data_IF_712510102376
#
_entry.id   IF_712510102376
#
_cell.length_a   1.000
_cell.length_b   1.000
_cell.length_c   1.000
_cell.angle_alpha   90.00
_cell.angle_beta   90.00
_cell.angle_gamma   90.00
#
_symmetry.space_group_name_H-M   'P 1'
#
loop_
_entity.id
_entity.type
_entity.pdbx_description
1 polymer ?
#
# COMPACT_ATOMS: atom_id res chain seq x y z
N UNK A 1 -5.02 -13.01 7.67
CA UNK A 1 -3.72 -12.95 7.46
C UNK A 1 -3.03 -11.61 7.79
N UNK A 2 -1.66 -11.35 8.61
CA UNK A 2 -1.32 -10.34 8.59
C UNK A 2 0.41 -10.58 7.60
N UNK A 3 1.10 -8.78 6.87
CA UNK A 3 1.94 -9.51 5.82
C UNK A 3 2.49 -8.37 6.16
N UNK A 4 3.96 -8.86 6.71
CA UNK A 4 5.32 -7.90 6.94
C UNK A 4 6.18 -8.04 5.67
N UNK A 5 6.22 -6.60 4.86
CA UNK A 5 6.71 -6.43 3.57
C UNK A 5 7.13 -7.99 2.92
N UNK A 6 5.47 -8.43 2.45
CA UNK A 6 5.22 -9.61 1.84
C UNK A 6 5.99 -9.69 0.31
N UNK A 7 6.91 -8.38 -0.47
CA UNK A 7 6.97 -8.41 -1.92
C UNK A 7 9.00 -8.47 -1.78
N UNK A 8 9.57 -8.31 -0.25
CA UNK A 8 10.83 -7.90 -0.05
C UNK A 8 11.36 -9.39 -0.79
N UNK A 9 12.64 -8.92 -1.53
CA UNK A 9 13.53 -9.71 -2.34
C UNK A 9 13.17 -10.84 -3.75
N UNK A 10 11.37 -10.26 -3.73
CA UNK A 10 11.36 -11.30 -4.94
C UNK A 10 10.73 -10.61 -6.20
N UNK A 11 11.36 -10.99 -7.13
CA UNK A 11 11.50 -10.66 -8.73
C UNK A 11 10.39 -10.36 -9.17
N UNK A 12 10.14 -9.49 -10.49
CA UNK A 12 9.08 -8.76 -10.87
C UNK A 12 8.04 -10.35 -11.04
N UNK A 13 8.28 -11.17 -11.50
CA UNK A 13 7.34 -11.94 -11.89
C UNK A 13 6.90 -12.77 -10.79
N UNK A 14 7.24 -13.11 -9.63
CA UNK A 14 6.98 -13.69 -8.05
C UNK A 14 6.19 -12.71 -7.82
N UNK A 15 6.24 -11.49 -7.64
CA UNK A 15 5.62 -10.53 -7.29
C UNK A 15 4.92 -10.71 -7.89
N UNK A 16 3.86 -10.70 -9.43
CA UNK A 16 2.58 -10.31 -9.85
C UNK A 16 2.36 -12.06 -9.43
N UNK A 17 2.35 -12.50 -9.55
CA UNK A 17 1.98 -13.83 -8.85
C UNK A 17 1.67 -14.23 -7.33
N UNK A 18 2.05 -13.38 -6.25
CA UNK A 18 1.78 -13.05 -4.94
C UNK A 18 0.55 -12.15 -5.14
N UNK A 19 0.85 -11.16 -5.68
CA UNK A 19 -0.13 -10.15 -5.76
C UNK A 19 -1.91 -10.83 -6.60
N UNK A 20 -1.99 -11.44 -7.35
CA UNK A 20 -2.63 -12.42 -7.41
C UNK A 20 -3.35 -13.60 -6.72
N UNK A 21 -2.34 -14.06 -5.86
CA UNK A 21 -2.64 -14.81 -4.92
C UNK A 21 -3.80 -14.06 -3.45
N UNK A 22 -2.99 -13.14 -3.41
CA UNK A 22 -3.70 -12.30 -2.67
C UNK A 22 -4.51 -12.03 -2.72
N UNK A 23 -4.80 -11.54 -3.45
CA UNK A 23 -6.24 -10.52 -4.09
C UNK A 23 -7.47 -11.82 -4.09
N UNK A 24 -7.13 -13.09 -4.59
CA UNK A 24 -8.15 -14.07 -4.65
C UNK A 24 -8.61 -14.55 -3.17
N UNK A 25 -7.85 -14.17 -2.46
CA UNK A 25 -8.23 -14.65 -1.16
C UNK A 25 -9.07 -13.91 -0.16
N UNK A 26 -10.47 -14.22 0.09
CA UNK A 26 -11.54 -13.96 0.79
C UNK A 26 -11.80 -13.80 2.35
N UNK A 27 -10.81 -13.25 2.88
CA UNK A 27 -10.37 -12.89 4.35
C UNK A 27 -9.65 -11.42 4.63
N UNK A 28 -9.85 -11.51 5.45
CA UNK A 28 -9.18 -9.97 6.20
C UNK A 28 -7.94 -9.76 5.86
N UNK A 29 -6.82 -8.97 5.61
CA UNK A 29 -5.72 -9.00 5.22
C UNK A 29 -4.82 -7.79 5.89
N UNK A 30 -3.92 -7.90 6.89
CA UNK A 30 -3.40 -6.52 6.81
C UNK A 30 -1.97 -6.71 6.37
N UNK A 31 -1.14 -5.57 5.83
CA UNK A 31 -0.74 -5.69 4.80
C UNK A 31 0.40 -4.31 5.44
N UNK A 32 2.10 -4.33 5.84
CA UNK A 32 2.67 -3.75 6.03
C UNK A 32 4.34 -3.56 5.05
N UNK A 33 4.04 -2.56 4.55
CA UNK A 33 5.22 -2.47 3.69
C UNK A 33 5.20 -0.98 2.59
N UNK A 34 6.69 -0.49 2.08
CA UNK A 34 7.30 0.35 1.64
C UNK A 34 6.73 0.77 0.38
N UNK A 35 6.27 -0.20 -0.29
CA UNK A 35 5.72 -0.63 -1.78
C UNK A 35 4.22 -0.02 -2.06
N UNK A 36 4.56 1.05 -2.33
CA UNK A 36 2.52 1.94 -2.42
C UNK A 36 2.31 1.45 -3.21
N UNK A 37 3.07 1.04 -4.64
CA UNK A 37 2.13 0.45 -5.92
C UNK A 37 1.55 -0.62 -5.81
N UNK A 38 2.41 -1.57 -5.00
CA UNK A 38 2.06 -2.77 -4.15
C UNK A 38 0.71 -2.76 -3.29
N UNK A 39 0.53 -1.69 -2.13
CA UNK A 39 -0.26 -1.50 -1.11
C UNK A 39 -1.75 -1.02 -2.12
N UNK A 40 -1.32 0.19 -3.04
CA UNK A 40 -2.67 0.40 -4.29
C UNK A 40 -3.36 -0.86 -4.75
N UNK A 41 -2.54 -1.83 -5.51
CA UNK A 41 -3.22 -2.58 -6.17
C UNK A 41 -4.13 -3.87 -5.25
N UNK A 42 -3.41 -3.81 -3.76
CA UNK A 42 -4.32 -5.06 -2.98
C UNK A 42 -4.67 -4.23 -2.01
N UNK A 43 -4.77 -3.40 -1.31
CA UNK A 43 -5.54 -2.68 -0.45
C UNK A 43 -6.78 -1.86 -0.66
N UNK A 44 -7.97 -1.89 -0.05
CA UNK A 44 -8.61 -1.27 -0.41
C UNK A 44 -8.80 0.13 0.64
N UNK A 45 -8.05 -0.14 1.79
CA UNK A 45 -8.01 0.81 3.25
C UNK A 45 -6.86 0.99 3.57
N UNK A 46 -6.49 2.13 4.26
CA UNK A 46 -4.68 2.14 4.27
C UNK A 46 -4.87 2.86 5.77
N UNK A 47 -3.78 2.82 6.28
CA UNK A 47 -3.78 3.35 7.88
C UNK A 47 -2.39 4.57 7.13
N UNK A 48 -2.15 5.57 7.59
CA UNK A 48 -0.67 6.37 7.38
C UNK A 48 -0.19 6.43 8.55
N UNK A 49 0.87 5.63 9.24
CA UNK A 49 1.16 6.03 10.38
C UNK A 49 2.94 6.70 10.49
N UNK A 50 3.07 7.81 11.39
CA UNK A 50 4.02 8.71 11.21
C UNK A 50 4.52 8.77 12.87
N UNK A 51 5.80 8.64 13.40
CA UNK A 51 6.23 8.90 14.65
C UNK A 51 5.10 8.13 15.76
N UNK A 52 5.11 6.90 15.28
CA UNK A 52 4.27 5.96 16.18
C UNK A 52 2.71 6.23 16.50
N UNK A 53 2.36 6.86 15.45
CA UNK A 53 1.11 7.76 15.71
C UNK A 53 -0.04 7.32 14.37
N UNK A 54 -1.36 7.09 14.71
CA UNK A 54 -2.23 7.32 12.94
C UNK A 54 -2.32 8.63 12.97
N UNK A 55 -1.54 8.83 11.47
CA UNK A 55 -1.31 10.25 11.13
C UNK A 55 -3.56 10.87 10.45
N UNK A 56 -4.10 9.45 9.61
CA UNK A 56 -5.17 9.38 8.97
C UNK A 56 -5.19 7.75 8.76
N UNK A 57 -6.76 7.33 7.93
CA UNK A 57 -6.95 5.97 7.50
C UNK A 57 -8.20 6.68 6.76
N UNK A 58 -8.41 5.90 6.08
CA UNK A 58 -9.15 6.11 4.87
C UNK A 58 -8.97 4.79 3.77
N UNK A 59 -9.80 5.65 3.05
CA UNK A 59 -9.68 4.60 1.04
C UNK A 59 -8.24 4.99 0.79
N UNK A 60 -8.18 3.57 -0.09
CA UNK A 60 -6.34 3.55 -0.31
C UNK A 60 -5.76 4.95 -1.12
N UNK A 61 -6.90 5.09 -2.14
CA UNK A 61 -6.66 6.38 -3.28
C UNK A 61 -7.03 7.47 -2.87
N UNK A 62 -7.68 7.46 -2.24
CA UNK A 62 -8.19 8.65 -1.34
C UNK A 62 -7.20 9.72 -0.28
N UNK A 63 -6.68 8.46 0.37
CA UNK A 63 -5.62 9.04 0.86
C UNK A 63 -4.28 9.37 0.45
N UNK A 64 -3.89 8.03 -0.50
CA UNK A 64 -2.31 8.30 -1.50
C UNK A 64 -2.63 9.10 -2.25
N UNK A 65 -3.76 9.94 -2.53
CA UNK A 65 -3.29 10.54 -3.44
C UNK A 65 -3.44 12.06 -3.05
N UNK A 66 -3.41 12.61 -1.65
CA UNK A 66 -3.16 13.60 -1.35
C UNK A 66 -1.82 14.01 -1.27
N UNK A 67 -1.48 14.45 -2.03
CA UNK A 67 0.32 14.94 -2.31
C UNK A 67 0.70 15.32 -0.99
N UNK A 68 0.00 16.61 -0.59
CA UNK A 68 0.49 17.10 0.50
C UNK A 68 0.77 16.86 1.81
N UNK A 69 -0.29 15.25 2.05
CA UNK A 69 0.22 14.59 3.01
C UNK A 69 1.00 13.45 2.87
N UNK A 70 1.42 13.55 1.60
CA UNK A 70 2.18 12.13 1.42
C UNK A 70 3.58 13.11 1.94
N UNK A 71 3.74 13.79 1.11
CA UNK A 71 4.99 14.54 1.02
C UNK A 71 5.27 14.91 2.36
N UNK A 72 4.62 15.31 3.03
CA UNK A 72 4.73 15.78 4.43
C UNK A 72 5.23 14.73 5.54
N UNK A 73 4.60 13.22 4.99
CA UNK A 73 4.90 12.54 6.41
C UNK A 73 6.19 11.24 5.18
N UNK A 74 6.60 11.67 4.48
CA UNK A 74 7.99 11.19 4.01
C UNK A 74 7.67 10.16 2.75
N UNK A 75 6.41 10.17 2.39
CA UNK A 75 6.42 9.44 1.12
C UNK A 75 5.91 9.77 0.01
N UNK A 76 6.03 9.59 -1.38
CA UNK A 76 5.62 10.05 -2.30
C UNK A 76 3.68 8.99 -2.61
N UNK A 77 3.50 10.26 -4.06
CA UNK A 77 2.22 9.56 -4.25
C UNK A 77 2.58 8.39 -5.54
N UNK A 78 1.70 6.96 -5.26
CA UNK A 78 1.88 5.96 -6.08
C UNK A 78 2.01 6.63 -7.60
N UNK A 79 3.32 6.63 -8.82
CA UNK A 79 2.78 6.66 -9.88
C UNK A 79 1.77 6.54 -10.53
N UNK A 80 1.30 5.53 -9.95
CA UNK A 80 -0.35 5.37 -10.52
C UNK A 80 -1.83 6.19 -10.66
N UNK A 81 -1.11 6.60 -9.76
CA UNK A 81 -2.27 7.96 -9.38
C UNK A 81 -1.98 9.35 -9.47
N UNK A 82 -0.12 10.23 -9.90
CA UNK A 82 0.28 10.89 -10.44
C UNK A 82 0.17 11.09 -12.31
N UNK A 83 -0.69 10.45 -12.60
CA UNK A 83 -1.48 10.99 -14.06
C UNK A 83 -3.10 10.62 -14.54
N UNK A 84 -3.81 11.08 -13.16
CA UNK A 84 -5.15 11.57 -13.12
C UNK A 84 -5.55 12.66 -13.01
#
# INVERSE_FOLDING_TARGET
LILDEPTSNLDPRVRRHLIGLLNNLNLTKIVAGHDLELILEICQRVILLDEGKIVTKGETREVMSNKPLMEYHGLEVPLSLKHK
#
